data_IF_436534863542
#
_entry.id   IF_436534863542
#
_cell.length_a   1.000
_cell.length_b   1.000
_cell.length_c   1.000
_cell.angle_alpha   90.00
_cell.angle_beta   90.00
_cell.angle_gamma   90.00
#
_symmetry.space_group_name_H-M   'P 1'
#
loop_
_entity.id
_entity.type
_entity.pdbx_description
1 polymer ?
#
# COMPACT_ATOMS: atom_id res chain seq x y z
N UNK A 1 -9.27 -7.39 -10.45
CA UNK A 1 -8.29 -6.12 -10.43
C UNK A 1 -8.28 -5.64 -9.12
N UNK A 2 -9.77 -4.48 -9.49
CA UNK A 2 -10.31 -3.93 -8.28
C UNK A 2 -10.35 -4.70 -6.74
N UNK A 3 -10.48 -5.91 -6.39
CA UNK A 3 -10.84 -7.04 -5.42
C UNK A 3 -9.52 -6.91 -4.67
N UNK A 4 -8.49 -7.65 -5.82
CA UNK A 4 -6.84 -7.44 -5.23
C UNK A 4 -6.00 -6.31 -4.87
N UNK A 5 -6.86 -4.81 -5.14
CA UNK A 5 -6.20 -3.79 -4.86
C UNK A 5 -7.43 -3.29 -3.18
N UNK A 6 -8.07 -3.80 -3.32
CA UNK A 6 -9.33 -3.79 -1.84
C UNK A 6 -8.66 -4.44 -0.84
N UNK A 7 -8.07 -5.74 -0.97
CA UNK A 7 -7.43 -6.53 -0.40
C UNK A 7 -6.06 -6.68 0.17
N UNK A 8 -5.36 -5.98 -1.00
CA UNK A 8 -4.19 -5.55 -0.36
C UNK A 8 -3.48 -4.54 0.47
N UNK A 9 -4.97 -2.78 0.11
CA UNK A 9 -5.03 -1.70 1.06
C UNK A 9 -5.44 -2.57 2.62
N UNK A 10 -6.08 -3.13 2.42
CA UNK A 10 -6.89 -3.83 3.98
C UNK A 10 -5.36 -4.69 4.44
N UNK A 11 -4.99 -5.00 3.90
CA UNK A 11 -4.08 -5.28 4.52
C UNK A 11 -2.58 -4.32 5.08
N UNK A 12 -2.11 -3.56 3.84
CA UNK A 12 -1.83 -3.03 4.62
C UNK A 12 -2.03 -1.86 5.87
N UNK A 13 -3.34 -1.73 5.75
CA UNK A 13 -3.79 -0.76 7.00
C UNK A 13 -3.70 -1.61 8.10
N UNK A 14 -4.03 -3.27 8.12
CA UNK A 14 -3.53 -4.01 9.22
C UNK A 14 -2.31 -3.87 9.85
N UNK A 15 -1.87 -4.13 9.06
CA UNK A 15 0.08 -3.87 9.30
C UNK A 15 0.26 -2.81 9.58
N UNK A 16 0.03 -1.88 9.21
CA UNK A 16 0.30 -0.09 10.01
C UNK A 16 -0.03 -0.04 11.44
N UNK A 17 -1.46 -0.91 11.73
CA UNK A 17 -2.22 -0.99 12.96
C UNK A 17 -1.07 -2.11 13.95
N UNK A 18 -0.21 -2.84 13.27
CA UNK A 18 0.27 -3.70 14.24
C UNK A 18 1.49 -2.91 14.30
N UNK A 19 1.97 -1.95 13.26
CA UNK A 19 3.17 -1.72 13.94
C UNK A 19 3.04 0.03 14.89
N UNK A 20 2.06 0.18 14.98
CA UNK A 20 1.54 1.41 16.36
C UNK A 20 1.17 0.65 17.67
N UNK A 21 0.46 -0.39 17.73
CA UNK A 21 0.65 -1.50 19.12
C UNK A 21 1.35 -1.66 19.27
N UNK A 22 2.36 -2.10 18.23
CA UNK A 22 4.27 -2.69 18.84
C UNK A 22 4.47 -1.32 19.29
N UNK A 23 4.51 -0.30 18.98
CA UNK A 23 5.07 1.20 19.47
C UNK A 23 4.71 1.90 21.26
N UNK A 24 3.30 1.51 21.35
CA UNK A 24 2.47 1.11 22.34
C UNK A 24 2.80 0.34 23.83
N UNK A 25 2.86 -0.92 23.36
CA UNK A 25 3.23 -1.94 24.05
C UNK A 25 5.08 -1.54 24.00
N UNK A 26 5.92 -1.01 23.74
CA UNK A 26 7.41 -0.37 23.73
C UNK A 26 6.97 0.52 25.01
N UNK A 27 6.26 1.58 24.81
CA UNK A 27 6.20 3.01 25.94
C UNK A 27 5.78 2.36 27.24
N UNK A 28 4.17 1.08 27.58
CA UNK A 28 3.84 0.91 28.32
C UNK A 28 5.00 -0.38 28.83
N UNK A 29 5.96 -0.89 28.21
CA UNK A 29 6.88 -1.78 29.03
C UNK A 29 7.64 -1.25 30.06
N UNK A 30 7.87 -1.65 30.87
CA UNK A 30 8.26 -0.80 32.55
C UNK A 30 9.76 -1.68 32.65
N UNK A 31 9.74 -2.98 32.20
CA UNK A 31 10.85 -3.61 32.22
C UNK A 31 12.28 -3.29 30.87
N UNK A 32 13.25 -3.19 31.95
CA UNK A 32 14.29 -2.88 30.48
C UNK A 32 14.87 -3.64 29.48
N UNK A 33 15.10 -4.86 29.98
CA UNK A 33 15.56 -6.19 29.16
C UNK A 33 14.45 -6.09 28.40
N UNK A 34 12.73 -6.42 28.52
CA UNK A 34 11.98 -6.43 27.48
C UNK A 34 11.86 -5.42 26.43
N UNK A 35 11.63 -4.09 27.20
CA UNK A 35 12.18 -2.62 26.57
C UNK A 35 12.47 -2.45 25.36
N UNK A 36 14.22 -3.38 25.57
CA UNK A 36 14.90 -2.77 24.60
C UNK A 36 14.60 -3.59 23.51
N UNK A 37 14.57 -5.04 23.84
CA UNK A 37 14.55 -6.27 22.11
C UNK A 37 12.93 -5.59 21.50
N UNK A 38 11.73 -5.22 22.70
CA UNK A 38 10.68 -4.37 22.12
C UNK A 38 10.79 -3.40 21.08
N UNK A 39 12.17 -2.31 21.49
CA UNK A 39 12.31 -1.36 20.62
C UNK A 39 12.98 -1.29 19.38
N UNK A 40 13.97 -2.13 19.97
CA UNK A 40 14.58 -3.18 18.43
C UNK A 40 13.46 -3.55 17.07
N UNK A 41 12.34 -4.49 17.52
CA UNK A 41 11.59 -4.65 16.97
C UNK A 41 10.78 -3.82 16.12
N UNK A 42 10.31 -2.82 17.11
CA UNK A 42 9.40 -1.53 16.66
C UNK A 42 10.28 -0.82 15.81
N UNK A 43 11.20 -0.48 16.13
CA UNK A 43 12.58 0.34 14.89
C UNK A 43 12.61 -0.47 13.87
N UNK A 44 12.67 -1.54 13.65
CA UNK A 44 12.58 -2.51 12.05
C UNK A 44 11.09 -2.54 11.45
N UNK A 45 10.26 -2.67 12.44
CA UNK A 45 8.70 -2.27 11.63
C UNK A 45 8.80 -0.88 11.18
N UNK A 46 9.36 -0.03 11.91
CA UNK A 46 9.33 1.25 11.43
C UNK A 46 10.05 1.80 10.36
N UNK A 47 11.05 0.82 9.92
CA UNK A 47 12.02 1.13 8.70
C UNK A 47 11.59 0.65 7.72
N UNK A 48 10.89 -0.02 8.01
CA UNK A 48 10.40 -0.96 6.56
C UNK A 48 8.44 -0.83 6.56
N UNK A 49 8.21 0.17 5.47
CA UNK A 49 6.91 0.25 5.34
C UNK A 49 6.25 -0.54 4.80
N UNK A 50 5.14 -1.46 5.12
CA UNK A 50 4.51 -2.88 4.35
C UNK A 50 3.45 -2.14 3.10
N UNK A 51 4.69 -2.36 2.13
CA UNK A 51 3.75 -2.25 0.79
C UNK A 51 3.98 -3.30 0.13
N UNK A 52 2.72 -3.78 -0.38
CA UNK A 52 2.44 -5.01 -0.87
C UNK A 52 2.84 -4.61 -2.57
N UNK A 53 3.88 -4.93 -2.87
CA UNK A 53 4.34 -4.73 -4.24
C UNK A 53 4.06 -6.34 -5.43
N UNK A 54 3.76 -6.18 -6.39
CA UNK A 54 3.24 -6.49 -7.25
C UNK A 54 4.22 -6.86 -8.14
N UNK A 55 5.55 -7.87 -8.07
CA UNK A 55 6.56 -8.45 -8.97
C UNK A 55 7.35 -8.01 -8.63
N UNK A 56 7.61 -7.02 -8.15
CA UNK A 56 8.74 -5.73 -7.69
C UNK A 56 8.52 -4.36 -8.92
N UNK A 57 7.80 -4.40 -9.49
CA UNK A 57 7.47 -3.45 -10.29
C UNK A 57 6.58 -1.86 -10.08
N UNK A 58 5.25 -2.10 -9.21
CA UNK A 58 4.46 -1.44 -8.63
C UNK A 58 3.86 -1.90 -7.47
N UNK A 59 3.83 -0.72 -6.38
CA UNK A 59 3.12 -1.05 -5.25
C UNK A 59 1.37 -0.81 -5.55
N UNK A 60 0.38 -2.08 -4.75
CA UNK A 60 -0.60 -2.07 -5.36
C UNK A 60 -1.34 -1.35 -4.26
N UNK A 61 -1.53 -0.30 -4.83
CA UNK A 61 -2.30 0.53 -4.51
C UNK A 61 -3.08 1.41 -5.43
N UNK A 62 -4.91 2.39 -4.63
CA UNK A 62 -5.79 3.04 -5.09
C UNK A 62 -5.25 4.04 -6.39
N UNK A 63 -4.07 4.68 -6.10
CA UNK A 63 -3.45 5.56 -7.09
C UNK A 63 -3.35 4.82 -8.16
N UNK A 64 -2.68 3.50 -8.30
CA UNK A 64 -2.63 3.01 -9.54
C UNK A 64 -3.84 2.84 -10.10
N UNK A 65 -4.80 2.35 -9.26
CA UNK A 65 -6.17 1.56 -9.99
C UNK A 65 -6.84 2.92 -10.90
N UNK A 66 -6.49 4.00 -9.96
CA UNK A 66 -7.09 5.51 -10.88
C UNK A 66 -5.91 5.46 -12.00
N UNK A 67 -5.00 5.60 -12.33
CA UNK A 67 -4.03 5.77 -13.51
C UNK A 67 -4.47 4.88 -14.51
N UNK A 68 -4.87 3.66 -13.82
CA UNK A 68 -5.26 2.64 -15.44
C UNK A 68 -6.45 2.88 -15.57
N UNK A 69 -7.31 3.17 -15.20
CA UNK A 69 -9.11 3.71 -15.40
C UNK A 69 -8.87 5.10 -16.10
N UNK A 70 -7.87 5.66 -15.88
CA UNK A 70 -7.06 7.33 -16.75
C UNK A 70 -6.55 6.86 -18.08
N UNK A 71 -6.23 6.35 -18.02
CA UNK A 71 -5.10 5.57 -19.34
C UNK A 71 -6.14 5.27 -20.16
N UNK A 72 -7.33 3.98 -19.75
CA UNK A 72 -8.14 3.48 -20.75
C UNK A 72 -9.18 4.25 -21.01
N UNK A 73 -9.68 5.24 -20.37
CA UNK A 73 -10.35 6.47 -20.76
C UNK A 73 -10.12 7.21 -21.78
N UNK A 74 -8.51 8.15 -21.24
CA UNK A 74 -7.99 8.21 -22.43
C UNK A 74 -7.77 7.25 -23.61
N UNK A 75 -7.71 6.22 -23.64
CA UNK A 75 -7.38 5.50 -25.10
C UNK A 75 -8.93 5.68 -25.88
N UNK A 76 -10.02 5.19 -24.81
CA UNK A 76 -11.11 5.72 -25.26
C UNK A 76 -11.44 6.90 -25.92
N UNK A 77 -11.27 7.84 -25.80
CA UNK A 77 -11.42 8.45 -26.31
C UNK A 77 -10.34 8.94 -27.99
N UNK A 78 -9.46 8.61 -27.71
CA UNK A 78 -8.69 8.43 -28.99
C UNK A 78 -9.19 7.72 -29.81
N UNK A 79 -9.47 6.83 -29.31
CA UNK A 79 -9.97 5.72 -30.31
C UNK A 79 -11.33 6.45 -30.93
N UNK A 80 -12.09 7.02 -30.41
CA UNK A 80 -13.49 7.61 -30.76
C UNK A 80 -12.87 8.47 -31.68
N UNK A 81 -11.71 9.48 -31.43
CA UNK A 81 -11.42 10.59 -32.41
C UNK A 81 -11.01 10.16 -33.85
N UNK A 82 -10.19 8.83 -33.59
CA UNK A 82 -9.61 8.53 -35.01
C UNK A 82 -11.09 7.60 -35.90
N UNK A 83 -11.61 7.50 -34.61
CA UNK A 83 -13.02 6.80 -35.63
C UNK A 83 -14.05 7.75 -36.51
N UNK A 84 -14.05 8.66 -35.87
CA UNK A 84 -15.14 9.89 -36.63
C UNK A 84 -14.18 10.56 -37.52
N UNK A 85 -12.87 10.25 -37.47
CA UNK A 85 -11.76 11.26 -38.85
C UNK A 85 -11.79 9.77 -39.82
N UNK A 86 -11.71 8.78 -40.00
CA UNK A 86 -12.08 8.32 -41.06
C UNK A 86 -13.20 7.73 -41.99
N UNK A 87 -14.28 8.75 -41.25
CA UNK A 87 -15.87 8.64 -41.62
C UNK A 87 -15.97 9.59 -42.80
#
# INVERSE_FOLDING_TARGET
MFFYVFVANKTMKEANKIKRTAIDIVISTRNKDIRKETNALALQLCHEEIQIVAGGFFVIDYPLLFEMMAACSTYIVITIQFIDVNL
#
